data_IF_097951288393
#
_entry.id   IF_097951288393
#
_cell.length_a   1.000
_cell.length_b   1.000
_cell.length_c   1.000
_cell.angle_alpha   90.00
_cell.angle_beta   90.00
_cell.angle_gamma   90.00
#
_symmetry.space_group_name_H-M   'P 1'
#
loop_
_entity.id
_entity.type
_entity.pdbx_description
1 polymer ?
#
# COMPACT_ATOMS: atom_id res chain seq x y z
N UNK A 1 -24.13 -9.73 2.90
CA UNK A 1 -22.95 -9.79 2.69
C UNK A 1 -22.55 -8.35 2.30
N UNK A 2 -21.31 -7.30 2.79
CA UNK A 2 -20.92 -6.11 2.43
C UNK A 2 -20.02 -6.38 1.05
N UNK A 3 -20.01 -5.76 0.39
CA UNK A 3 -19.48 -5.61 -0.93
C UNK A 3 -18.09 -5.51 -0.77
N UNK A 4 -17.18 -5.91 -1.30
CA UNK A 4 -15.98 -5.66 -0.63
C UNK A 4 -15.33 -4.30 -1.37
N UNK A 5 -14.67 -3.46 -1.09
CA UNK A 5 -14.99 -2.16 -1.84
C UNK A 5 -13.34 -1.52 -2.07
N UNK A 6 -12.73 -1.12 -2.89
CA UNK A 6 -11.27 -0.69 -2.95
C UNK A 6 -11.41 0.05 -1.82
N UNK A 7 -10.20 -0.05 -1.28
CA UNK A 7 -9.46 0.80 0.19
C UNK A 7 -9.63 2.28 0.00
N UNK A 8 -10.05 3.11 0.83
CA UNK A 8 -10.10 4.58 0.86
C UNK A 8 -8.76 5.05 0.73
N UNK A 9 -8.25 6.35 0.51
CA UNK A 9 -7.19 7.02 0.55
C UNK A 9 -6.90 7.39 2.29
N UNK A 10 -7.80 7.40 2.74
CA UNK A 10 -7.41 7.50 4.70
C UNK A 10 -7.25 6.07 4.97
N UNK A 11 -7.73 4.83 4.40
CA UNK A 11 -7.35 3.72 5.32
C UNK A 11 -6.21 3.82 4.67
N UNK A 12 -5.51 3.79 3.24
CA UNK A 12 -3.83 3.34 2.96
C UNK A 12 -2.98 4.79 3.68
N UNK A 13 -3.49 5.93 4.20
CA UNK A 13 -2.82 6.71 4.55
C UNK A 13 -2.47 6.20 6.17
N UNK A 14 -3.56 5.47 7.09
CA UNK A 14 -3.89 5.34 8.32
C UNK A 14 -2.30 3.66 8.39
N UNK A 15 -2.94 3.23 7.92
CA UNK A 15 -2.23 1.98 7.27
C UNK A 15 -0.37 2.10 7.35
N UNK A 16 0.30 2.79 6.22
CA UNK A 16 1.14 3.20 5.80
C UNK A 16 1.48 3.70 7.42
N UNK A 17 1.08 5.12 8.27
CA UNK A 17 1.47 5.74 9.38
C UNK A 17 1.49 4.41 10.41
N UNK A 18 0.69 3.82 10.87
CA UNK A 18 0.66 2.47 11.52
C UNK A 18 2.15 1.30 11.16
N UNK A 19 2.46 1.41 10.26
CA UNK A 19 3.66 0.45 9.80
C UNK A 19 4.75 0.57 11.12
N UNK A 20 5.95 -0.48 10.61
CA UNK A 20 6.74 -0.07 11.84
C UNK A 20 8.00 0.39 11.75
N UNK A 21 8.82 1.05 12.07
CA UNK A 21 10.00 1.40 11.66
C UNK A 21 11.25 1.02 11.99
N UNK A 22 12.32 1.03 10.93
CA UNK A 22 13.37 0.19 11.38
C UNK A 22 13.43 -1.23 10.91
N UNK A 23 12.40 -1.60 10.23
CA UNK A 23 12.15 -2.84 9.80
C UNK A 23 13.28 -3.11 8.04
N UNK A 24 13.84 -4.11 8.39
CA UNK A 24 14.61 -4.43 6.83
C UNK A 24 13.29 -4.49 5.58
N UNK A 25 13.51 -3.64 4.82
CA UNK A 25 13.15 -3.42 3.60
C UNK A 25 12.93 -4.92 2.80
N UNK A 26 11.63 -5.00 1.93
CA UNK A 26 11.19 -6.15 1.59
C UNK A 26 12.24 -6.07 0.00
N UNK A 27 12.45 -6.92 -1.04
CA UNK A 27 13.22 -6.87 -2.30
C UNK A 27 13.21 -5.89 -3.25
N UNK A 28 12.10 -4.95 -2.94
CA UNK A 28 11.79 -3.65 -4.03
C UNK A 28 12.72 -2.46 -2.91
N UNK A 29 13.16 -2.74 -1.85
CA UNK A 29 13.85 -1.89 -1.09
C UNK A 29 13.13 -0.84 -0.73
N UNK A 30 12.21 -1.30 -0.61
CA UNK A 30 11.40 0.07 -0.26
C UNK A 30 10.92 -0.01 1.50
N UNK A 31 11.57 1.04 2.33
CA UNK A 31 10.84 0.91 4.05
C UNK A 31 10.06 1.31 4.36
N UNK A 32 9.11 0.86 5.57
CA UNK A 32 8.29 1.41 6.01
C UNK A 32 9.06 3.07 6.26
N UNK A 33 9.78 3.45 6.94
CA UNK A 33 10.40 4.88 6.94
C UNK A 33 10.17 5.61 5.43
N UNK A 34 10.76 5.29 4.41
CA UNK A 34 10.93 5.58 3.55
C UNK A 34 8.78 5.79 2.87
N UNK A 35 8.25 5.17 3.21
CA UNK A 35 7.02 5.21 2.57
C UNK A 35 6.21 6.27 3.52
N UNK A 36 6.56 6.36 4.85
CA UNK A 36 5.97 7.62 5.57
C UNK A 36 6.47 8.51 5.59
N UNK A 37 7.90 8.95 4.89
CA UNK A 37 8.67 9.82 4.78
C UNK A 37 7.86 10.79 3.43
N UNK A 38 7.13 9.82 2.42
CA UNK A 38 6.95 10.53 1.42
C UNK A 38 5.02 11.02 1.45
N UNK A 39 4.77 11.16 2.35
CA UNK A 39 3.42 11.50 3.18
C UNK A 39 1.99 11.38 2.40
N UNK A 40 1.45 12.01 1.83
CA UNK A 40 0.23 12.43 1.01
C UNK A 40 0.31 12.09 -0.52
N UNK A 41 1.63 12.79 -1.07
CA UNK A 41 2.13 12.38 -2.60
C UNK A 41 2.20 10.77 -2.92
N UNK A 42 3.00 9.85 -1.42
CA UNK A 42 2.84 8.20 -1.70
C UNK A 42 1.66 7.65 -1.37
N UNK A 43 0.99 8.28 -0.17
CA UNK A 43 -0.42 8.27 0.13
C UNK A 43 -1.31 7.39 -1.31
N UNK A 44 -1.08 8.65 -2.20
CA UNK A 44 -2.13 8.78 -3.30
C UNK A 44 -1.51 7.68 -4.30
N UNK A 45 -0.35 7.57 -4.66
CA UNK A 45 0.17 6.55 -5.71
C UNK A 45 0.25 5.05 -5.14
N UNK A 46 0.33 5.05 -3.47
CA UNK A 46 0.09 3.50 -3.15
C UNK A 46 -1.71 3.05 -3.35
N UNK A 47 -2.12 4.06 -3.23
CA UNK A 47 -3.73 3.84 -3.08
C UNK A 47 -4.51 3.95 -4.29
N UNK A 48 -3.55 4.16 -5.90
CA UNK A 48 -3.72 3.99 -7.06
C UNK A 48 -3.82 2.87 -7.46
N UNK A 49 -2.24 2.20 -6.88
CA UNK A 49 -2.32 0.62 -7.54
C UNK A 49 -2.76 -0.32 -6.71
N UNK A 50 -3.28 0.01 -5.41
CA UNK A 50 -4.24 -1.01 -4.69
C UNK A 50 -5.73 -0.71 -5.53
N UNK A 51 -5.81 0.37 -5.69
CA UNK A 51 -7.60 0.39 -6.29
C UNK A 51 -7.30 -0.41 -7.75
N UNK A 52 -6.06 -0.42 -8.34
CA UNK A 52 -5.71 -1.23 -9.62
C UNK A 52 -6.01 -2.61 -9.58
N UNK A 53 -4.75 -2.81 -8.65
CA UNK A 53 -5.45 -4.52 -8.12
C UNK A 53 -6.51 -4.96 -8.22
N UNK A 54 -6.90 -3.64 -6.94
CA UNK A 54 -8.23 -4.67 -6.74
C UNK A 54 -9.21 -4.47 -7.61
N UNK A 55 -9.61 -3.35 -8.66
CA UNK A 55 -10.52 -3.84 -9.58
C UNK A 55 -10.26 -4.58 -10.60
N UNK A 56 -8.84 -4.65 -11.34
CA UNK A 56 -8.71 -5.80 -12.28
C UNK A 56 -8.39 -7.15 -11.91
N UNK A 57 -8.13 -7.49 -10.82
CA UNK A 57 -7.99 -8.73 -10.12
C UNK A 57 -6.38 -9.10 -10.90
N UNK A 58 -5.78 -8.50 -11.11
CA UNK A 58 -4.25 -8.93 -11.60
C UNK A 58 -3.57 -9.40 -10.41
N UNK A 59 -3.84 -10.33 -9.32
CA UNK A 59 -3.09 -11.02 -8.87
C UNK A 59 -1.63 -11.04 -9.60
N UNK A 60 -0.33 -10.69 -8.96
CA UNK A 60 1.09 -11.48 -9.22
C UNK A 60 0.92 -12.73 -8.83
N UNK A 61 0.82 -13.71 -10.22
CA UNK A 61 1.24 -14.89 -9.89
C UNK A 61 2.42 -15.33 -8.90
N UNK A 62 3.20 -14.67 -8.98
CA UNK A 62 4.10 -15.48 -8.13
C UNK A 62 4.83 -14.19 -7.12
N UNK A 63 4.81 -14.43 -5.52
CA UNK A 63 5.01 -13.79 -4.61
C UNK A 63 6.38 -14.46 -3.85
N UNK A 64 7.26 -15.14 -4.74
CA UNK A 64 8.26 -16.06 -4.06
C UNK A 64 9.17 -15.04 -4.35
#
# INVERSE_FOLDING_TARGET
MQQDKPPSLSEVYDAIKQMKNRKAPGVDNISADLLKAGGVPMTKWAHEILCDVWNNEDVVEDWA
#
